data_IF_662607219251
#
_entry.id   IF_662607219251
#
_cell.length_a   1.000
_cell.length_b   1.000
_cell.length_c   1.000
_cell.angle_alpha   90.00
_cell.angle_beta   90.00
_cell.angle_gamma   90.00
#
_symmetry.space_group_name_H-M   'P 1'
#
loop_
_entity.id
_entity.type
_entity.pdbx_description
1 polymer ?
#
# COMPACT_ATOMS: atom_id res chain seq x y z
N UNK A 1 2.81 5.55 16.69
CA UNK A 1 4.96 5.20 15.60
C UNK A 1 3.88 4.27 14.54
N UNK A 2 4.31 4.24 13.00
CA UNK A 2 4.04 3.87 12.47
C UNK A 2 4.65 3.08 11.35
N UNK A 3 4.41 1.71 10.73
CA UNK A 3 5.43 1.16 10.12
C UNK A 3 6.13 1.50 8.84
N UNK A 4 5.36 2.31 8.05
CA UNK A 4 5.30 3.19 6.94
C UNK A 4 5.91 2.20 5.69
N UNK A 5 6.56 0.75 5.67
CA UNK A 5 6.91 -0.36 4.66
C UNK A 5 6.41 -1.42 4.90
N UNK A 6 4.99 -1.81 5.36
CA UNK A 6 4.13 -2.86 5.85
C UNK A 6 3.50 -3.38 4.85
N UNK A 7 3.92 -4.57 4.07
CA UNK A 7 3.96 -5.54 2.88
C UNK A 7 4.24 -6.92 3.26
N UNK A 8 3.29 -7.91 2.16
CA UNK A 8 3.76 -9.44 2.18
C UNK A 8 5.59 -9.47 2.38
N UNK A 9 5.98 -8.88 1.89
CA UNK A 9 7.23 -9.06 1.93
C UNK A 9 8.48 -8.90 3.22
N UNK A 10 7.84 -7.99 4.19
CA UNK A 10 7.81 -7.79 5.41
C UNK A 10 6.67 -8.30 6.64
N UNK A 11 6.16 -9.28 6.24
CA UNK A 11 5.75 -10.19 7.45
C UNK A 11 6.07 -11.38 7.65
N UNK A 12 6.78 -11.95 8.23
CA UNK A 12 7.42 -13.26 8.30
C UNK A 12 6.47 -14.30 9.03
N UNK A 13 6.79 -15.68 9.35
CA UNK A 13 6.29 -16.65 10.18
C UNK A 13 7.08 -16.63 11.67
N UNK A 14 6.91 -16.51 12.82
CA UNK A 14 7.75 -16.47 13.97
C UNK A 14 7.50 -17.36 15.18
N UNK A 15 8.31 -17.75 15.21
CA UNK A 15 8.16 -18.63 16.93
C UNK A 15 7.63 -17.88 18.58
N UNK A 16 7.60 -16.51 18.79
CA UNK A 16 7.01 -15.40 19.42
C UNK A 16 5.79 -15.17 19.29
N UNK A 17 5.33 -14.74 17.88
CA UNK A 17 3.78 -14.71 17.61
C UNK A 17 3.81 -15.29 16.26
N UNK A 18 2.93 -15.53 15.86
CA UNK A 18 2.68 -16.50 14.21
C UNK A 18 2.90 -15.86 13.00
N UNK A 19 2.76 -14.65 13.31
CA UNK A 19 3.54 -13.59 12.25
C UNK A 19 4.26 -12.55 12.57
N UNK A 20 4.63 -11.63 12.30
CA UNK A 20 6.07 -10.54 12.83
C UNK A 20 6.06 -9.76 11.72
N UNK A 21 5.78 -8.70 11.64
CA UNK A 21 6.08 -7.52 11.12
C UNK A 21 7.68 -6.79 10.86
N UNK A 22 8.46 -6.89 10.11
CA UNK A 22 9.80 -6.55 10.35
C UNK A 22 10.36 -5.43 9.31
N UNK A 23 11.42 -4.94 9.59
CA UNK A 23 12.19 -3.49 8.52
C UNK A 23 11.17 -2.12 8.40
N UNK A 24 10.82 -1.68 9.81
CA UNK A 24 9.89 -0.74 10.20
C UNK A 24 10.94 0.30 9.90
N UNK A 25 10.27 1.41 9.04
CA UNK A 25 11.31 2.65 9.09
C UNK A 25 9.95 3.45 9.74
N UNK A 26 10.27 3.56 11.25
CA UNK A 26 9.33 4.45 11.94
C UNK A 26 8.94 5.92 12.22
N UNK A 27 8.02 6.27 11.75
CA UNK A 27 7.59 7.55 12.01
C UNK A 27 6.09 7.91 12.50
N UNK A 28 5.93 9.08 13.33
CA UNK A 28 4.61 9.46 13.68
C UNK A 28 4.03 10.20 12.59
N UNK A 29 2.93 9.82 12.55
CA UNK A 29 1.87 10.32 11.43
C UNK A 29 0.43 9.64 12.01
N UNK A 30 -0.38 9.97 11.20
CA UNK A 30 -1.96 9.51 11.06
C UNK A 30 -2.14 7.65 10.88
N UNK A 31 -2.66 7.17 11.29
CA UNK A 31 -2.74 5.79 11.12
C UNK A 31 -3.16 5.08 9.76
N UNK A 32 -3.50 5.64 8.58
CA UNK A 32 -4.41 6.10 7.54
C UNK A 32 -3.39 5.57 6.63
N UNK A 33 -2.34 6.18 7.03
CA UNK A 33 -0.74 6.77 6.25
C UNK A 33 -0.54 5.24 6.24
N UNK A 34 -0.53 4.29 7.22
CA UNK A 34 0.32 3.17 7.20
C UNK A 34 -0.50 1.97 6.41
N UNK A 35 -1.53 2.70 6.03
CA UNK A 35 -2.48 1.57 5.04
C UNK A 35 -2.04 1.24 3.89
N UNK A 36 -1.10 2.29 3.05
CA UNK A 36 -0.58 2.83 1.75
C UNK A 36 0.19 1.24 1.15
N UNK A 37 1.20 0.89 2.04
CA UNK A 37 1.73 -0.16 1.36
C UNK A 37 1.04 -1.51 1.00
N UNK A 38 -0.04 -1.71 2.10
CA UNK A 38 -0.87 -3.20 2.28
C UNK A 38 -1.71 -2.42 0.47
N UNK A 39 -2.43 -1.59 0.68
CA UNK A 39 -3.56 -1.23 -0.49
C UNK A 39 -2.94 -1.27 -1.83
N UNK A 40 -1.43 -1.33 -2.24
CA UNK A 40 -0.50 -1.53 -3.61
C UNK A 40 0.51 -3.05 -3.35
N UNK A 41 -0.33 -3.76 -2.60
CA UNK A 41 0.76 -5.11 -2.28
C UNK A 41 0.56 -5.78 -2.95
N UNK A 42 1.91 -6.89 -3.49
CA UNK A 42 1.65 -7.39 -4.83
C UNK A 42 1.54 -6.74 -5.96
N UNK A 43 2.07 -5.67 -6.31
CA UNK A 43 1.59 -4.74 -7.60
C UNK A 43 1.27 -5.40 -9.06
N UNK A 44 2.03 -6.18 -8.96
CA UNK A 44 2.52 -7.20 -10.54
C UNK A 44 1.36 -8.21 -10.63
N UNK A 45 0.89 -8.48 -9.91
CA UNK A 45 -0.05 -9.78 -9.35
C UNK A 45 -1.48 -9.00 -9.48
N UNK A 46 -1.73 -7.20 -8.85
CA UNK A 46 -2.59 -6.31 -9.29
C UNK A 46 -3.19 -5.94 -10.81
N UNK A 47 -1.74 -5.75 -11.33
CA UNK A 47 -1.96 -5.21 -12.80
C UNK A 47 -2.42 -6.23 -13.51
N UNK A 48 -1.56 -7.49 -13.23
CA UNK A 48 -2.38 -8.61 -14.31
C UNK A 48 -3.40 -8.95 -13.88
N UNK A 49 -4.52 -8.86 -13.06
CA UNK A 49 -6.33 -9.01 -12.65
C UNK A 49 -6.88 -8.45 -13.81
N UNK A 50 -8.42 -8.60 -14.22
CA UNK A 50 -8.90 -8.68 -15.27
C UNK A 50 -9.80 -7.02 -14.44
N UNK A 51 -9.88 -6.74 -13.68
CA UNK A 51 -10.47 -5.28 -12.69
C UNK A 51 -9.69 -4.79 -11.81
N UNK A 52 -7.78 -4.55 -11.85
CA UNK A 52 -7.55 -4.19 -10.95
C UNK A 52 -7.94 -3.06 -9.89
N UNK A 53 -8.72 -1.68 -10.89
CA UNK A 53 -9.15 -0.70 -10.07
C UNK A 53 -9.69 -1.34 -8.82
N UNK A 54 -10.97 -2.40 -9.24
CA UNK A 54 -12.10 -3.10 -8.55
C UNK A 54 -11.03 -3.78 -7.01
N UNK A 55 -9.74 -4.41 -7.40
CA UNK A 55 -8.61 -4.92 -6.07
C UNK A 55 -8.36 -3.71 -5.28
N UNK A 56 -8.30 -3.20 -5.99
CA UNK A 56 -6.98 -1.47 -5.13
C UNK A 56 -8.06 -1.48 -4.52
N UNK A 57 -9.61 -0.57 -4.85
CA UNK A 57 -10.86 -0.13 -4.04
C UNK A 57 -11.27 -1.00 -3.10
N UNK A 58 -10.99 -2.49 -3.35
CA UNK A 58 -11.96 -3.66 -2.41
C UNK A 58 -11.22 -3.47 -1.22
N UNK A 59 -9.47 -3.41 -1.46
CA UNK A 59 -8.60 -3.09 -0.36
C UNK A 59 -8.67 -2.06 0.78
N UNK A 60 -9.04 -1.00 -0.31
CA UNK A 60 -8.87 0.06 0.93
C UNK A 60 -10.12 0.06 1.78
N UNK A 61 -11.50 -0.19 1.46
CA UNK A 61 -12.55 -0.50 2.11
C UNK A 61 -12.33 -1.56 3.36
N UNK A 62 -11.64 -3.03 2.84
CA UNK A 62 -11.15 -3.95 4.04
C UNK A 62 -10.26 -3.62 4.92
N UNK A 63 -9.56 -3.02 4.60
CA UNK A 63 -7.98 -2.10 5.81
C UNK A 63 -8.90 -1.67 6.41
N UNK A 64 -9.28 -0.43 6.01
CA UNK A 64 -9.95 0.37 6.74
C UNK A 64 -10.86 -0.31 7.19
N UNK A 65 -11.81 -1.16 7.26
CA UNK A 65 -12.93 -1.62 8.44
C UNK A 65 -12.16 -2.64 8.97
N UNK A 66 -11.26 -3.25 8.76
CA UNK A 66 -10.35 -4.04 9.48
C UNK A 66 -9.68 -3.34 10.91
N UNK A 67 -9.38 -1.76 10.97
CA UNK A 67 -8.84 -0.98 12.13
C UNK A 67 -9.60 0.47 11.77
N UNK A 68 -10.91 0.12 11.69
CA UNK A 68 -12.26 1.28 12.45
C UNK A 68 -11.38 3.18 11.60
N UNK A 69 -10.81 2.51 10.63
CA UNK A 69 -10.64 3.74 9.87
C UNK A 69 -11.28 4.29 9.11
N UNK A 70 -11.13 5.80 8.35
CA UNK A 70 -12.19 6.67 7.47
C UNK A 70 -11.62 5.92 6.17
N UNK A 71 -12.13 5.42 5.30
CA UNK A 71 -11.48 4.59 4.32
C UNK A 71 -11.17 5.92 2.98
N UNK A 72 -11.73 7.08 3.16
CA UNK A 72 -11.43 8.10 2.36
C UNK A 72 -9.98 8.44 2.50
N UNK A 73 -9.83 8.38 4.28
CA UNK A 73 -8.07 8.71 4.46
C UNK A 73 -7.40 7.88 3.84
N UNK A 74 -7.88 6.09 4.23
CA UNK A 74 -7.06 5.37 3.46
C UNK A 74 -6.81 5.71 1.81
N UNK A 75 -7.89 5.79 1.00
CA UNK A 75 -7.79 5.80 -0.35
C UNK A 75 -6.55 6.92 -0.27
N UNK A 76 -7.03 8.26 0.54
CA UNK A 76 -6.08 9.55 0.00
C UNK A 76 -4.34 9.31 -0.13
N UNK A 77 -3.74 8.79 0.89
CA UNK A 77 -3.27 8.17 1.96
C UNK A 77 -2.09 7.47 0.42
N UNK A 78 -2.88 6.45 0.25
CA UNK A 78 -2.81 5.33 -0.70
C UNK A 78 -2.31 5.83 -2.43
N UNK A 79 -3.14 7.07 -2.17
CA UNK A 79 -3.08 7.81 -3.81
C UNK A 79 -1.52 8.65 -3.39
N UNK A 80 -1.82 9.49 -2.74
CA UNK A 80 -0.47 9.92 -2.69
C UNK A 80 0.92 9.44 -2.49
N UNK A 81 0.90 8.44 -2.11
CA UNK A 81 2.10 7.50 -2.00
C UNK A 81 2.12 6.76 -3.16
N UNK A 82 1.38 6.16 -3.76
CA UNK A 82 1.31 5.77 -5.35
C UNK A 82 2.19 6.70 -6.37
N UNK A 83 1.33 8.37 -6.11
CA UNK A 83 1.68 8.77 -7.10
C UNK A 83 3.38 9.23 -7.04
N UNK A 84 3.43 9.47 -5.57
CA UNK A 84 5.29 9.96 -4.79
C UNK A 84 6.50 8.54 -5.57
N UNK A 85 5.48 7.52 -5.02
CA UNK A 85 6.51 6.21 -5.71
C UNK A 85 6.42 5.77 -6.85
N UNK A 86 5.44 6.38 -7.59
CA UNK A 86 5.68 6.37 -9.43
C UNK A 86 6.28 7.19 -9.83
N UNK A 87 6.39 8.45 -9.50
CA UNK A 87 7.33 9.44 -9.82
C UNK A 87 8.59 9.16 -9.62
N UNK A 88 9.06 8.84 -8.47
CA UNK A 88 10.52 8.21 -7.94
C UNK A 88 10.80 6.99 -8.93
N UNK A 89 10.06 6.15 -8.74
CA UNK A 89 10.79 4.83 -10.13
C UNK A 89 10.90 5.56 -11.39
N UNK A 90 10.33 6.25 -12.37
CA UNK A 90 10.74 7.06 -13.54
C UNK A 90 11.90 7.46 -12.92
N UNK A 91 11.79 9.10 -11.74
CA UNK A 91 13.23 9.09 -12.50
C UNK A 91 14.22 8.69 -12.09
N UNK A 92 14.47 7.11 -11.42
CA UNK A 92 15.58 6.44 -11.47
C UNK A 92 15.76 5.36 -12.42
N UNK A 93 14.10 5.32 -13.66
CA UNK A 93 14.61 4.38 -14.55
C UNK A 93 14.12 2.56 -14.10
N UNK A 94 13.31 2.63 -13.37
CA UNK A 94 12.33 1.62 -12.69
C UNK A 94 11.16 1.43 -13.09
N UNK A 95 10.51 0.28 -14.01
CA UNK A 95 9.76 0.22 -14.53
C UNK A 95 8.53 0.18 -14.08
N UNK A 96 8.75 -0.50 -12.54
CA UNK A 96 7.59 -0.48 -11.83
C UNK A 96 6.84 0.86 -11.57
N UNK A 97 7.48 2.15 -12.19
CA UNK A 97 6.56 3.60 -12.22
C UNK A 97 5.57 3.54 -12.67
N UNK A 98 5.64 3.11 -14.08
CA UNK A 98 3.95 3.04 -14.72
C UNK A 98 2.89 2.55 -13.78
N UNK A 99 3.31 1.48 -13.23
CA UNK A 99 1.99 0.63 -12.42
C UNK A 99 1.80 1.04 -11.40
N UNK A 100 2.63 1.70 -10.63
CA UNK A 100 1.96 2.85 -9.65
C UNK A 100 1.44 3.92 -10.14
N UNK A 101 1.45 4.61 -11.02
CA UNK A 101 0.95 5.88 -11.60
C UNK A 101 -0.50 4.83 -11.51
N UNK A 102 -0.58 4.00 -12.15
CA UNK A 102 -1.85 3.33 -12.73
C UNK A 102 -3.02 2.64 -11.28
N UNK A 103 -2.09 2.91 -10.12
CA UNK A 103 -2.68 2.35 -8.75
C UNK A 103 -3.61 4.10 -8.10
N UNK A 104 -2.97 4.99 -8.51
CA UNK A 104 -2.86 6.31 -7.92
C UNK A 104 -4.24 6.52 -9.03
N UNK A 105 -4.05 6.50 -10.42
CA UNK A 105 -5.15 6.61 -11.06
C UNK A 105 -6.77 5.91 -10.80
N UNK A 106 -6.56 4.72 -10.07
CA UNK A 106 -7.50 3.83 -10.16
C UNK A 106 -8.04 4.30 -8.40
N UNK A 107 -7.30 4.92 -7.98
CA UNK A 107 -7.55 5.58 -6.77
C UNK A 107 -8.37 6.76 -6.66
N UNK A 108 -8.02 7.96 -7.77
CA UNK A 108 -8.38 8.81 -7.74
C UNK A 108 -9.91 8.80 -7.75
#
# INVERSE_FOLDING_TARGET
>A
VLHTDCHHGNVLAAERTKWLAIDPRPMLGEPAFDLGPLVRDRLATVVAETRPQAVVRRRVTWLANALELDAERVRGWALVQALALGLWCMSVGDPAGEDMLSVAEWLA
#
